data_IF_705580823932
#
_entry.id   IF_705580823932
#
_cell.length_a   1.000
_cell.length_b   1.000
_cell.length_c   1.000
_cell.angle_alpha   90.00
_cell.angle_beta   90.00
_cell.angle_gamma   90.00
#
_symmetry.space_group_name_H-M   'P 1'
#
loop_
_entity.id
_entity.type
_entity.pdbx_description
1 polymer ?
#
# COMPACT_ATOMS: atom_id res chain seq x y z
N UNK A 1 7.82 -0.02 -26.34
CA UNK A 1 9.40 0.97 -25.56
C UNK A 1 9.43 -0.03 -24.38
N UNK A 2 10.52 -0.33 -24.38
CA UNK A 2 11.35 -0.87 -23.02
C UNK A 2 11.40 -0.43 -21.78
N UNK A 3 11.04 -0.12 -20.51
CA UNK A 3 11.36 0.75 -19.13
C UNK A 3 11.78 -0.30 -18.20
N UNK A 4 12.72 0.04 -17.97
CA UNK A 4 13.11 -0.34 -16.30
C UNK A 4 12.93 0.36 -15.46
N UNK A 5 12.10 -0.70 -14.83
CA UNK A 5 11.34 -0.25 -13.14
C UNK A 5 11.74 -1.23 -12.15
N UNK A 6 11.97 -0.11 -10.97
CA UNK A 6 12.99 -0.86 -10.11
C UNK A 6 11.24 -1.12 -8.76
N UNK A 7 11.03 -2.46 -8.98
CA UNK A 7 10.18 -3.05 -8.24
C UNK A 7 10.35 -3.94 -6.99
N UNK A 8 10.18 -3.61 -5.73
CA UNK A 8 10.40 -4.25 -4.60
C UNK A 8 12.26 -4.71 -4.41
N UNK A 9 12.84 -3.97 -4.58
CA UNK A 9 14.39 -3.89 -4.87
C UNK A 9 15.17 -4.58 -5.89
N UNK A 10 14.02 -5.06 -6.90
CA UNK A 10 14.67 -5.49 -7.86
C UNK A 10 14.09 -5.28 -9.64
N UNK A 11 15.29 -4.56 -10.40
CA UNK A 11 15.34 -3.76 -11.83
C UNK A 11 14.26 -4.85 -12.93
N UNK A 12 13.05 -4.66 -13.08
CA UNK A 12 12.43 -5.13 -13.62
C UNK A 12 12.34 -4.55 -15.05
N UNK A 13 12.78 -5.46 -16.42
CA UNK A 13 12.41 -4.79 -17.87
C UNK A 13 11.23 -5.11 -18.08
N UNK A 14 10.22 -4.00 -18.87
CA UNK A 14 8.45 -4.37 -19.44
C UNK A 14 9.03 -3.94 -20.48
N UNK A 15 8.30 -3.93 -21.41
CA UNK A 15 7.84 -3.50 -22.96
C UNK A 15 6.62 -3.67 -22.73
N UNK A 16 5.91 -1.91 -23.07
CA UNK A 16 4.87 -1.78 -22.83
C UNK A 16 4.79 -0.13 -23.39
N UNK A 17 3.44 0.52 -23.48
CA UNK A 17 3.23 1.85 -23.94
C UNK A 17 3.60 2.75 -22.92
N UNK A 18 4.00 3.99 -22.76
CA UNK A 18 4.57 4.68 -22.17
C UNK A 18 3.44 4.71 -20.88
N UNK A 19 2.08 5.29 -21.56
CA UNK A 19 1.01 5.66 -20.97
C UNK A 19 0.04 4.75 -20.24
N UNK A 20 0.36 3.44 -20.38
CA UNK A 20 0.40 2.08 -19.61
C UNK A 20 0.10 2.08 -18.15
N UNK A 21 -0.97 2.46 -17.37
CA UNK A 21 -1.28 2.12 -16.27
C UNK A 21 -0.63 1.58 -15.39
N UNK A 22 0.90 1.87 -14.38
CA UNK A 22 1.41 1.10 -13.71
C UNK A 22 0.69 -0.15 -12.56
N UNK A 23 -0.47 0.11 -12.36
CA UNK A 23 -1.42 -1.10 -11.96
C UNK A 23 -1.52 -2.52 -12.99
N UNK A 24 -1.85 -2.11 -14.42
CA UNK A 24 -2.12 -3.42 -14.95
C UNK A 24 -0.44 -3.76 -15.01
N UNK A 25 0.76 -2.89 -15.22
CA UNK A 25 1.71 -3.62 -15.55
C UNK A 25 2.53 -4.19 -14.06
N UNK A 26 1.90 -4.03 -12.91
CA UNK A 26 2.21 -4.68 -11.75
C UNK A 26 1.82 -5.58 -12.22
N UNK A 27 0.04 -6.25 -12.16
CA UNK A 27 -0.38 -7.33 -12.09
C UNK A 27 -0.41 -8.18 -13.38
N UNK A 28 -0.47 -7.64 -14.70
CA UNK A 28 -0.48 -8.56 -16.11
C UNK A 28 0.93 -8.77 -16.79
N UNK A 29 1.83 -7.93 -16.08
CA UNK A 29 2.97 -8.16 -16.76
C UNK A 29 3.55 -8.22 -15.40
N UNK A 30 4.01 -8.37 -14.67
CA UNK A 30 4.94 -8.63 -13.80
C UNK A 30 4.52 -9.98 -12.63
N UNK A 31 3.28 -10.07 -12.70
CA UNK A 31 2.26 -11.12 -12.01
C UNK A 31 1.84 -10.95 -10.78
N UNK A 32 2.35 -9.43 -10.06
CA UNK A 32 1.92 -9.17 -8.62
C UNK A 32 0.89 -8.49 -8.77
N UNK A 33 -0.40 -9.69 -8.10
CA UNK A 33 -1.40 -9.25 -8.22
C UNK A 33 -2.45 -8.79 -6.42
N UNK A 34 -1.38 -8.68 -5.79
CA UNK A 34 -1.36 -8.41 -4.37
C UNK A 34 -2.33 -6.71 -4.28
N UNK A 35 -1.87 -5.59 -5.26
CA UNK A 35 -2.10 -4.77 -5.81
C UNK A 35 -3.90 -5.06 -6.36
N UNK A 36 -4.87 -4.20 -6.24
CA UNK A 36 -6.00 -4.67 -6.63
C UNK A 36 -6.46 -3.31 -7.56
N UNK A 37 -7.55 -3.38 -8.24
CA UNK A 37 -8.05 -2.72 -9.14
C UNK A 37 -9.64 -2.21 -8.68
N UNK A 38 -10.17 -1.06 -8.73
CA UNK A 38 -11.52 -0.82 -7.97
C UNK A 38 -12.12 0.45 -8.93
N UNK A 39 -12.03 1.74 -8.98
CA UNK A 39 -12.13 2.70 -9.24
C UNK A 39 -11.55 2.65 -11.13
N UNK A 40 -10.37 3.08 -11.47
CA UNK A 40 -9.71 3.36 -12.35
C UNK A 40 -9.23 4.80 -12.46
N UNK A 41 -9.91 5.28 -11.28
CA UNK A 41 -9.66 7.49 -10.95
C UNK A 41 -8.94 7.44 -9.55
N UNK A 42 -8.14 6.82 -9.38
CA UNK A 42 -7.74 7.20 -8.19
C UNK A 42 -8.44 7.53 -6.90
N UNK A 43 -9.88 7.20 -6.87
CA UNK A 43 -10.75 7.71 -5.53
C UNK A 43 -11.05 6.36 -4.51
N UNK A 44 -10.79 5.02 -4.88
CA UNK A 44 -11.22 4.25 -3.98
C UNK A 44 -9.95 3.92 -2.90
N UNK A 45 -8.68 3.64 -3.82
CA UNK A 45 -7.94 3.74 -2.74
C UNK A 45 -6.90 1.91 -3.16
N UNK A 46 -7.95 0.91 -3.70
CA UNK A 46 -7.35 -0.04 -3.56
C UNK A 46 -6.04 -0.85 -4.43
N UNK A 47 -5.40 0.18 -5.39
CA UNK A 47 -4.51 0.38 -6.31
C UNK A 47 -3.32 0.93 -5.36
N UNK A 48 -3.11 1.15 -4.33
CA UNK A 48 -2.34 1.92 -3.41
C UNK A 48 -0.82 1.26 -3.67
N UNK A 49 0.04 1.70 -3.69
CA UNK A 49 1.49 1.51 -3.89
C UNK A 49 2.18 2.75 -3.27
N UNK A 50 3.76 1.85 -3.25
CA UNK A 50 4.68 3.32 -2.50
C UNK A 50 5.11 3.54 -3.43
N UNK A 51 5.68 4.91 -4.00
CA UNK A 51 6.62 5.45 -4.78
C UNK A 51 7.39 6.21 -4.00
N UNK A 52 8.58 5.52 -3.86
CA UNK A 52 10.02 5.92 -3.19
C UNK A 52 9.31 6.40 -1.97
N UNK A 53 8.66 5.44 -1.54
CA UNK A 53 8.33 5.65 -0.13
C UNK A 53 6.48 6.49 0.29
N UNK A 54 5.72 6.73 -0.49
CA UNK A 54 5.21 7.90 -0.33
C UNK A 54 4.04 7.01 -1.77
N UNK A 55 2.71 7.12 -0.94
CA UNK A 55 1.81 6.39 -1.64
C UNK A 55 0.86 6.84 -2.60
N UNK A 56 0.74 6.06 -3.52
CA UNK A 56 0.42 6.55 -4.92
C UNK A 56 -0.60 5.60 -5.60
N UNK A 57 -1.82 5.83 -6.47
CA UNK A 57 -2.27 5.18 -6.99
C UNK A 57 -1.92 4.43 -8.30
N UNK A 58 -1.42 3.52 -8.29
CA UNK A 58 -1.08 3.01 -9.57
C UNK A 58 -2.13 2.98 -10.77
N UNK A 59 -3.38 3.03 -10.48
CA UNK A 59 -4.63 2.95 -11.02
C UNK A 59 -4.16 3.94 -12.53
N UNK A 60 -3.68 5.12 -12.15
CA UNK A 60 -3.56 6.81 -12.75
C UNK A 60 -2.15 7.12 -13.05
N UNK A 61 -1.10 6.23 -13.15
CA UNK A 61 0.22 6.68 -12.98
C UNK A 61 0.65 5.37 -13.86
N UNK A 62 1.09 6.78 -15.24
CA UNK A 62 1.69 5.90 -17.04
C UNK A 62 2.95 5.86 -16.01
N UNK A 63 3.25 4.52 -16.73
CA UNK A 63 5.28 3.85 -16.60
C UNK A 63 5.99 4.76 -16.96
N UNK A 64 5.48 5.61 -17.78
CA UNK A 64 6.76 7.04 -18.56
C UNK A 64 7.00 7.52 -17.19
N UNK A 65 6.06 8.23 -16.16
CA UNK A 65 6.04 8.74 -15.26
C UNK A 65 7.12 8.71 -14.15
N UNK A 66 6.98 7.00 -13.87
CA UNK A 66 8.24 6.25 -12.86
C UNK A 66 9.15 6.80 -12.67
N UNK A 67 9.89 6.20 -13.95
CA UNK A 67 11.63 7.17 -14.23
C UNK A 67 12.53 5.75 -13.42
N UNK A 68 12.62 5.88 -12.54
CA UNK A 68 14.01 5.54 -11.74
C UNK A 68 13.61 5.29 -9.94
N UNK A 69 12.12 5.90 -9.83
CA UNK A 69 11.42 5.63 -8.83
C UNK A 69 11.60 4.20 -8.21
N UNK A 70 11.55 3.89 -6.83
CA UNK A 70 11.40 2.61 -6.38
C UNK A 70 9.90 2.34 -6.15
N UNK A 71 9.18 1.20 -6.63
CA UNK A 71 8.20 0.62 -6.17
C UNK A 71 7.79 -0.12 -5.38
N UNK A 72 7.46 -0.10 -3.87
CA UNK A 72 6.88 -0.95 -3.49
C UNK A 72 5.95 -1.30 -3.54
N UNK A 73 5.50 -2.81 -3.59
CA UNK A 73 3.75 -3.27 -3.63
C UNK A 73 3.27 -3.95 -2.35
N UNK A 74 2.53 -4.60 -2.01
CA UNK A 74 1.85 -5.26 -0.92
C UNK A 74 2.75 -6.55 -0.65
N UNK A 75 3.35 -7.60 -1.46
CA UNK A 75 4.19 -8.62 -2.04
C UNK A 75 5.45 -8.13 -0.90
N UNK A 76 5.47 -7.12 -0.80
CA UNK A 76 6.88 -7.08 -0.14
C UNK A 76 7.44 -5.89 1.46
N UNK A 77 6.28 -5.37 1.15
CA UNK A 77 5.80 -4.13 2.37
C UNK A 77 6.48 -4.78 4.03
N UNK A 78 6.20 -6.27 4.49
CA UNK A 78 6.99 -6.77 5.73
C UNK A 78 8.00 -6.27 5.70
N UNK A 79 8.92 -6.07 4.31
CA UNK A 79 10.71 -5.80 4.45
C UNK A 79 10.74 -4.53 5.40
N UNK A 80 9.70 -3.67 5.38
CA UNK A 80 9.64 -2.28 5.71
C UNK A 80 9.29 -2.03 7.50
N UNK A 81 10.39 -1.81 8.30
CA UNK A 81 9.35 -1.52 9.87
C UNK A 81 8.19 -1.13 9.90
N UNK A 82 7.35 -0.57 9.42
CA UNK A 82 6.07 0.48 9.39
C UNK A 82 5.04 -0.58 8.79
N UNK A 83 5.50 -1.07 7.89
CA UNK A 83 4.64 -2.00 7.09
C UNK A 83 4.65 -3.38 7.91
N UNK A 84 5.75 -3.63 9.19
CA UNK A 84 5.50 -4.78 9.22
C UNK A 84 5.22 -4.69 10.89
N UNK A 85 5.02 -3.69 11.03
CA UNK A 85 4.04 -3.76 12.33
C UNK A 85 2.71 -3.53 12.07
N UNK A 86 2.16 -2.53 11.11
CA UNK A 86 1.11 -2.80 10.35
C UNK A 86 0.76 -4.00 10.09
N UNK A 87 1.11 -4.72 9.42
CA UNK A 87 -0.05 -6.15 9.33
C UNK A 87 0.40 -7.02 10.03
N UNK A 88 0.96 -6.89 11.52
CA UNK A 88 1.53 -8.19 12.67
C UNK A 88 -0.20 -6.94 13.19
N UNK A 89 -0.31 -6.06 13.43
CA UNK A 89 -1.69 -5.18 13.94
C UNK A 89 -2.66 -5.74 13.10
N UNK A 90 -2.55 -5.99 11.77
CA UNK A 90 -4.12 -6.70 10.91
C UNK A 90 -3.85 -8.08 11.71
N UNK A 91 -3.34 -8.91 11.18
CA UNK A 91 -3.66 -10.02 11.73
C UNK A 91 -4.11 -10.49 13.35
N UNK A 92 -3.03 -9.66 14.21
CA UNK A 92 -3.95 -9.48 15.79
C UNK A 92 -5.64 -8.92 16.02
N UNK A 93 -5.90 -8.01 14.72
CA UNK A 93 -7.10 -7.45 15.32
C UNK A 93 -8.17 -8.50 14.01
N UNK A 94 -7.75 -9.03 13.55
CA UNK A 94 -8.94 -9.85 12.13
C UNK A 94 -9.46 -8.85 11.35
N UNK A 95 -8.58 -8.10 11.18
CA UNK A 95 -9.60 -6.68 10.64
C UNK A 95 -10.24 -6.81 9.24
N UNK A 96 -9.66 -7.76 8.52
CA UNK A 96 -10.38 -8.42 6.98
C UNK A 96 -11.09 -8.84 6.97
N UNK A 97 -12.24 -8.31 6.30
CA UNK A 97 -13.32 -9.36 6.26
C UNK A 97 -13.32 -10.25 4.64
N UNK A 98 -13.80 -9.47 3.36
CA UNK A 98 -13.98 -9.73 1.98
C UNK A 98 -12.34 -9.65 1.73
N UNK A 99 -11.16 -9.05 1.69
CA UNK A 99 -10.07 -8.91 1.74
C UNK A 99 -9.61 -7.58 0.75
N UNK A 100 -10.45 -7.66 -0.17
CA UNK A 100 -10.35 -6.77 -1.43
C UNK A 100 -9.96 -5.26 -1.13
N UNK A 101 -10.15 -4.38 -0.47
CA UNK A 101 -9.31 -3.10 -0.50
C UNK A 101 -8.23 -3.03 0.57
N UNK A 102 -7.74 -4.25 1.27
CA UNK A 102 -6.65 -4.34 2.36
C UNK A 102 -5.69 -3.76 2.13
N UNK A 103 -5.14 -4.44 0.93
CA UNK A 103 -3.57 -4.01 0.53
C UNK A 103 -3.26 -2.81 0.18
N UNK A 104 -4.60 -2.03 -0.25
CA UNK A 104 -4.51 -0.30 -0.49
C UNK A 104 -4.45 -0.03 0.55
N UNK A 105 -5.40 -0.50 1.76
CA UNK A 105 -5.35 -0.05 3.57
C UNK A 105 -4.24 -0.39 4.08
N UNK A 106 -3.50 -1.41 3.84
CA UNK A 106 -1.75 -1.77 4.53
C UNK A 106 -1.14 -0.74 4.33
N UNK A 107 -0.86 -0.43 2.73
CA UNK A 107 -0.21 0.41 1.89
C UNK A 107 -0.11 2.03 2.36
N UNK A 108 -1.11 2.79 2.56
CA UNK A 108 -1.74 4.06 2.76
C UNK A 108 -1.15 4.11 4.54
N UNK A 109 -1.51 2.64 5.31
CA UNK A 109 -1.35 2.51 6.54
C UNK A 109 0.35 2.85 6.87
N UNK A 110 1.04 2.07 6.23
CA UNK A 110 2.61 1.90 6.01
C UNK A 110 2.89 3.05 5.99
N UNK A 111 2.78 3.80 4.84
CA UNK A 111 3.43 5.12 4.56
C UNK A 111 2.91 6.37 5.56
N UNK A 112 1.62 6.20 6.06
CA UNK A 112 1.43 7.25 7.54
C UNK A 112 2.21 6.51 8.62
N UNK A 113 2.20 5.56 9.23
CA UNK A 113 2.73 5.22 10.39
C UNK A 113 4.90 5.46 10.04
N UNK A 114 5.22 5.57 9.04
CA UNK A 114 6.49 5.63 8.47
C UNK A 114 6.66 7.30 8.92
N UNK A 115 5.93 8.23 8.01
CA UNK A 115 6.26 9.71 8.11
C UNK A 115 5.66 10.09 9.51
N UNK A 116 4.80 9.25 9.93
CA UNK A 116 4.16 10.03 11.82
C UNK A 116 4.21 8.48 12.69
N UNK A 117 5.23 8.50 13.20
CA UNK A 117 5.37 7.08 14.39
C UNK A 117 4.21 6.86 15.02
N UNK A 118 3.24 8.22 15.81
CA UNK A 118 2.55 8.02 16.43
C UNK A 118 0.95 8.88 16.41
N UNK A 119 0.75 8.41 15.23
CA UNK A 119 -0.52 9.08 14.34
C UNK A 119 -1.71 9.34 15.57
N UNK A 120 -2.29 10.38 15.30
CA UNK A 120 -3.99 10.73 16.33
C UNK A 120 -5.04 10.41 14.99
N UNK A 121 -6.03 10.29 15.81
CA UNK A 121 -7.53 10.36 15.09
C UNK A 121 -7.24 10.37 13.50
N UNK A 122 -7.33 12.16 14.26
CA UNK A 122 -7.44 12.94 13.06
C UNK A 122 -6.59 13.00 11.66
N UNK A 123 -5.20 12.40 12.15
CA UNK A 123 -4.01 11.87 11.04
C UNK A 123 -4.72 10.60 10.58
N UNK A 124 -5.35 9.86 11.24
CA UNK A 124 -5.75 8.45 10.39
C UNK A 124 -6.24 8.93 10.08
N UNK A 125 -7.65 8.92 10.08
CA UNK A 125 -8.59 9.69 9.44
C UNK A 125 -8.27 10.82 8.09
N UNK A 126 -7.54 11.36 8.28
CA UNK A 126 -7.18 12.16 7.05
C UNK A 126 -6.20 11.41 5.95
N UNK A 127 -5.38 10.56 6.72
CA UNK A 127 -4.07 9.00 5.41
C UNK A 127 -5.30 8.72 4.66
N UNK A 128 -6.48 8.21 5.79
CA UNK A 128 -7.03 6.51 4.97
C UNK A 128 -8.60 7.50 4.34
N UNK A 129 -8.27 8.33 3.76
CA UNK A 129 -10.25 8.44 3.88
C UNK A 129 -9.94 8.83 2.04
N UNK A 130 -9.19 8.57 1.75
CA UNK A 130 -9.29 8.12 0.32
C UNK A 130 -9.02 6.71 0.04
N UNK A 131 -8.81 5.34 0.80
CA UNK A 131 -9.00 4.03 1.36
C UNK A 131 -10.80 3.71 1.55
N UNK A 132 -11.34 3.30 0.40
CA UNK A 132 -13.06 2.59 0.55
C UNK A 132 -12.47 1.38 0.76
N UNK A 133 -13.77 0.83 1.90
CA UNK A 133 -13.70 -0.71 2.52
C UNK A 133 -15.10 -1.05 2.30
N UNK A 134 -16.06 -1.30 1.54
CA UNK A 134 -17.18 -2.11 1.33
C UNK A 134 -18.05 -2.48 2.38
N UNK A 135 -17.09 -3.74 3.01
CA UNK A 135 -17.57 -4.18 4.33
C UNK A 135 -17.56 -3.19 5.54
N UNK A 136 -16.87 -2.10 4.99
CA UNK A 136 -16.83 -1.20 6.77
C UNK A 136 -15.89 -1.69 8.09
N UNK A 137 -14.41 -2.12 7.37
CA UNK A 137 -13.75 -2.53 8.30
C UNK A 137 -13.13 -1.01 9.19
N UNK A 138 -13.36 -0.04 8.76
CA UNK A 138 -12.90 1.41 9.62
C UNK A 138 -12.54 0.79 10.86
N UNK A 139 -13.61 0.81 11.79
CA UNK A 139 -13.08 1.33 12.94
C UNK A 139 -11.82 -0.11 13.62
N UNK A 140 -11.90 -0.85 12.65
CA UNK A 140 -10.99 -2.28 12.88
C UNK A 140 -9.46 -1.70 12.79
N UNK A 141 -9.54 -0.69 10.86
CA UNK A 141 -8.25 -0.38 10.65
C UNK A 141 -7.93 0.82 11.75
N UNK A 142 -8.61 1.61 12.53
CA UNK A 142 -7.72 2.33 12.87
C UNK A 142 -7.31 2.15 14.57
N UNK A 143 -8.00 0.96 14.68
CA UNK A 143 -7.85 0.11 16.25
C UNK A 143 -6.04 -0.50 15.46
N UNK A 144 -5.95 -1.05 14.28
CA UNK A 144 -4.99 -1.79 14.06
C UNK A 144 -3.48 -0.39 14.07
N UNK A 145 -4.08 0.68 13.70
CA UNK A 145 -3.10 1.38 12.61
C UNK A 145 -2.64 1.63 14.66
N UNK A 146 -3.23 2.43 15.50
CA UNK A 146 -3.02 2.53 17.23
C UNK A 146 -1.84 1.75 17.55
N UNK A 147 -2.30 0.33 17.36
CA UNK A 147 -1.78 -0.53 18.16
C UNK A 147 -0.70 -1.28 17.30
N UNK A 148 -0.33 -0.35 15.98
CA UNK A 148 0.83 -0.83 15.61
C UNK A 148 2.21 0.42 15.77
N UNK A 149 1.38 1.43 16.42
CA UNK A 149 2.12 2.68 16.47
C UNK A 149 2.22 2.73 18.05
N UNK A 150 2.00 1.96 19.27
CA UNK A 150 2.68 1.61 20.09
C UNK A 150 3.58 0.72 20.38
N UNK A 151 5.05 1.54 21.32
CA UNK A 151 6.11 0.67 21.37
C UNK A 151 5.80 -0.79 21.78
N UNK A 152 6.97 -1.40 20.89
CA UNK A 152 6.73 -2.89 21.64
C UNK A 152 6.98 -3.54 22.19
N UNK A 153 5.95 -3.72 22.90
CA UNK A 153 5.88 -4.23 25.03
C UNK A 153 6.15 -5.87 24.81
N UNK A 154 6.38 -6.08 23.74
CA UNK A 154 6.40 -7.60 23.82
C UNK A 154 7.74 -8.16 23.93
N UNK A 155 8.95 -7.22 23.86
CA UNK A 155 10.25 -7.41 24.52
C UNK A 155 10.19 -8.03 25.97
N UNK A 156 9.85 -8.45 26.62
CA UNK A 156 9.97 -8.13 27.81
C UNK A 156 9.15 -9.64 28.49
N UNK A 157 9.40 -10.79 28.23
CA UNK A 157 9.35 -11.56 28.79
C UNK A 157 10.13 -12.89 28.43
#
# INVERSE_FOLDING_TARGET
MAYTLKVNGTDRVVDVDGDAPLLWVLRDVLGLTGTKFGCGMALCGACTVHIDGQPARSCITPIESVGKAAITTIEAIENTPAGKKIQDAWLDLEVVQCGYCQSGQIMTASALLASNPNPDDAAINAALAGNICRCGTYSRIRAAIKQAAQPDTRKGG
#
